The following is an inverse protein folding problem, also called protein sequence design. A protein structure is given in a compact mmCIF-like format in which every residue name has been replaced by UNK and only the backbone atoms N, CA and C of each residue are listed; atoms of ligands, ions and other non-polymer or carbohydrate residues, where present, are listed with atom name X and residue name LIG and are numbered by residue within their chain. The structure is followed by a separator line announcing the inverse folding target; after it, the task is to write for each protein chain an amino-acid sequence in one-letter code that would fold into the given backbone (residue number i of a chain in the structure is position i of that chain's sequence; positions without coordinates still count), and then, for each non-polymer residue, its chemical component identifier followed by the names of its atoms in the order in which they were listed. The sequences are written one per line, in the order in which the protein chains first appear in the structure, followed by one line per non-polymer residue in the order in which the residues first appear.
data_IF_946124299118
#
_entry.id   IF_946124299118
#
_cell.length_a   1.000
_cell.length_b   1.000
_cell.length_c   1.000
_cell.angle_alpha   90.00
_cell.angle_beta   90.00
_cell.angle_gamma   90.00
#
_symmetry.space_group_name_H-M   'P 1'
#
loop_
_entity.id
_entity.type
_entity.pdbx_description
1 polymer ?
#
# COMPACT_ATOMS: atom_id res chain seq x y z
N UNK A 1 20.21 -14.05 -11.65
CA UNK A 1 19.42 -13.24 -12.42
C UNK A 1 20.05 -11.57 -12.71
N UNK A 2 20.16 -11.18 -13.28
CA UNK A 2 20.88 -10.26 -13.74
C UNK A 2 20.41 -9.08 -12.40
N UNK A 3 21.19 -7.73 -11.90
CA UNK A 3 20.49 -7.05 -11.23
C UNK A 3 19.29 -5.91 -12.44
N UNK A 4 19.58 -5.68 -12.97
CA UNK A 4 18.30 -5.30 -13.78
C UNK A 4 17.14 -6.10 -13.92
N UNK A 5 17.24 -7.55 -14.11
CA UNK A 5 15.86 -8.53 -13.86
C UNK A 5 15.25 -8.22 -12.50
N UNK A 6 16.07 -8.14 -11.54
CA UNK A 6 15.66 -7.97 -9.85
C UNK A 6 14.46 -6.51 -9.93
N UNK A 7 15.51 -5.31 -10.44
CA UNK A 7 14.81 -3.73 -10.49
C UNK A 7 13.71 -4.15 -11.55
N UNK A 8 13.71 -4.48 -12.72
CA UNK A 8 12.07 -4.46 -13.18
C UNK A 8 11.35 -5.54 -12.23
N UNK A 9 11.12 -6.42 -11.58
CA UNK A 9 10.54 -7.17 -10.76
C UNK A 9 9.89 -7.15 -9.65
N UNK A 10 11.05 -5.88 -9.13
CA UNK A 10 10.27 -4.95 -7.84
C UNK A 10 9.33 -3.86 -8.25
N UNK A 11 9.71 -3.04 -9.18
CA UNK A 11 9.11 -1.93 -10.16
C UNK A 11 7.53 -2.55 -9.81
N UNK A 12 7.69 -4.09 -11.31
CA UNK A 12 5.71 -4.86 -11.54
C UNK A 12 5.21 -4.87 -9.87
N UNK A 13 5.73 -5.11 -8.86
CA UNK A 13 5.19 -5.50 -7.71
C UNK A 13 4.52 -4.39 -7.03
N UNK A 14 5.68 -3.19 -6.60
CA UNK A 14 5.31 -2.04 -6.12
C UNK A 14 3.95 -1.56 -6.84
N UNK A 15 4.47 -1.45 -7.91
CA UNK A 15 3.57 -0.98 -8.81
C UNK A 15 1.90 -1.44 -8.64
N UNK A 16 2.01 -2.48 -8.49
CA UNK A 16 1.07 -3.13 -8.78
C UNK A 16 0.26 -3.13 -7.11
N UNK A 17 0.48 -3.07 -6.05
CA UNK A 17 0.57 -3.24 -4.51
C UNK A 17 0.02 -1.69 -4.45
N UNK A 18 1.05 -0.62 -4.99
CA UNK A 18 0.64 0.63 -4.77
C UNK A 18 -0.96 1.09 -5.83
N UNK A 19 -1.08 0.04 -6.37
CA UNK A 19 -2.42 0.07 -7.22
C UNK A 19 -3.84 -0.32 -6.40
N UNK A 20 -3.24 -1.65 -5.71
CA UNK A 20 -4.23 -2.06 -4.74
C UNK A 20 -4.65 -1.25 -3.39
N UNK A 21 -3.71 -0.46 -2.90
CA UNK A 21 -3.81 0.51 -1.96
C UNK A 21 -4.72 1.80 -2.17
N UNK A 22 -4.46 2.48 -3.07
CA UNK A 22 -5.24 3.66 -3.29
C UNK A 22 -7.12 3.14 -3.59
N UNK A 23 -7.21 2.15 -4.00
CA UNK A 23 -8.51 1.57 -3.56
C UNK A 23 -9.11 1.54 -2.18
N UNK A 24 -8.14 0.89 -0.99
CA UNK A 24 -8.70 0.77 0.03
C UNK A 24 -8.74 1.84 0.54
N UNK A 25 -7.48 3.09 0.69
CA UNK A 25 -7.63 4.40 0.65
C UNK A 25 -8.87 5.40 0.71
N UNK A 26 -9.22 4.99 -0.39
CA UNK A 26 -10.72 5.76 -1.13
C UNK A 26 -11.98 5.35 -0.71
N UNK A 27 -12.00 3.83 -0.46
CA UNK A 27 -12.86 3.05 0.49
C UNK A 27 -12.70 3.71 2.18
N UNK A 28 -11.78 3.76 2.52
CA UNK A 28 -11.81 4.44 4.04
C UNK A 28 -12.29 5.67 3.99
N UNK A 29 -11.79 6.97 3.00
CA UNK A 29 -12.20 8.04 2.82
C UNK A 29 -13.66 8.06 2.94
N UNK A 30 -14.12 7.69 2.12
CA UNK A 30 -15.62 7.39 1.79
C UNK A 30 -16.51 6.93 3.21
N UNK A 31 -16.01 5.92 4.08
CA UNK A 31 -16.58 5.40 4.97
C UNK A 31 -15.86 6.04 6.47
N UNK A 32 -14.95 7.00 6.57
CA UNK A 32 -14.96 8.24 7.50
C UNK A 32 -15.87 9.20 7.12
N UNK A 33 -16.06 9.80 5.73
CA UNK A 33 -16.73 10.76 5.17
C UNK A 33 -18.46 10.07 6.12
N UNK A 34 -19.11 8.91 5.46
CA UNK A 34 -19.80 8.68 5.73
C UNK A 34 -20.39 8.87 7.51
N UNK A 35 -19.62 8.66 8.23
CA UNK A 35 -19.42 8.55 9.82
C UNK A 35 -19.33 9.68 10.92
N UNK A 36 -18.63 10.91 10.38
CA UNK A 36 -18.13 12.09 11.01
C UNK A 36 -18.67 12.92 10.66
N UNK A 37 -19.63 13.33 11.75
CA UNK A 37 -20.00 14.76 11.94
C UNK A 37 -19.64 15.75 13.17
N UNK A 38 -18.61 15.41 13.82
CA UNK A 38 -18.20 16.32 14.97
C UNK A 38 -16.91 16.42 15.54
N UNK A 39 -16.11 14.94 15.42
CA UNK A 39 -14.74 15.33 15.75
C UNK A 39 -13.49 14.99 14.61
N UNK A 40 -13.89 15.81 13.28
CA UNK A 40 -13.59 15.65 11.70
C UNK A 40 -12.12 15.50 11.89
N UNK A 41 -11.69 16.94 12.02
CA UNK A 41 -10.51 17.65 11.50
C UNK A 41 -9.34 16.78 12.20
N UNK A 42 -9.25 16.65 13.60
CA UNK A 42 -8.14 16.05 14.48
C UNK A 42 -8.05 14.52 13.86
N UNK A 43 -9.15 13.85 14.36
CA UNK A 43 -9.41 12.43 13.77
C UNK A 43 -9.18 11.77 12.85
N UNK A 44 -9.65 12.46 11.48
CA UNK A 44 -9.16 12.22 9.96
C UNK A 44 -7.71 12.45 9.90
N UNK A 45 -6.91 13.84 10.90
CA UNK A 45 -5.64 14.02 10.45
C UNK A 45 -5.00 13.01 11.14
N UNK A 46 -4.75 11.82 11.92
CA UNK A 46 -4.68 11.56 12.78
C UNK A 46 -4.36 9.80 12.05
N UNK A 47 -5.50 9.74 11.94
CA UNK A 47 -6.16 8.37 11.21
C UNK A 47 -5.62 8.49 9.63
N UNK A 48 -5.52 9.93 8.86
CA UNK A 48 -4.66 9.33 7.61
C UNK A 48 -3.50 9.19 7.71
N UNK A 49 -2.49 9.47 8.59
CA UNK A 49 -1.35 9.23 9.03
C UNK A 49 -0.80 7.33 9.39
N UNK A 50 -1.80 7.03 10.39
CA UNK A 50 -1.56 5.52 10.12
C UNK A 50 -2.20 4.84 9.06
N UNK A 51 -3.47 5.22 7.94
CA UNK A 51 -3.48 4.79 7.06
C UNK A 51 -2.34 4.64 5.94
N UNK A 52 -1.72 6.07 5.70
CA UNK A 52 -0.84 5.87 4.99
C UNK A 52 0.83 5.07 5.12
N UNK A 53 0.68 5.06 6.67
CA UNK A 53 1.73 3.99 6.75
C UNK A 53 1.38 2.71 7.36
N UNK A 54 0.04 2.18 6.82
CA UNK A 54 -0.35 0.79 7.05
C UNK A 54 -0.20 0.66 5.63
N UNK A 55 -0.36 1.42 4.42
CA UNK A 55 -0.40 1.18 2.75
C UNK A 55 1.47 0.89 2.37
N UNK A 56 2.18 1.79 3.05
CA UNK A 56 3.48 1.90 2.84
C UNK A 56 3.86 0.52 3.12
N UNK A 57 3.43 -0.06 4.33
CA UNK A 57 3.91 -1.29 4.97
C UNK A 57 3.46 -2.66 3.78
N UNK A 58 2.31 -2.56 3.46
CA UNK A 58 1.67 -3.38 2.44
C UNK A 58 1.77 -3.70 1.32
N UNK A 59 2.67 -1.82 0.71
CA UNK A 59 3.35 -1.94 -0.71
C UNK A 59 4.70 -2.99 -0.56
N UNK A 60 5.41 -2.69 0.57
CA UNK A 60 6.68 -3.20 0.50
C UNK A 60 6.96 -4.59 1.22
N UNK A 61 5.69 -5.23 1.93
CA UNK A 61 5.39 -6.89 2.09
C UNK A 61 4.76 -7.12 0.71
N UNK A 62 4.07 -7.01 -0.27
CA UNK A 62 3.92 -7.29 -1.19
C UNK A 62 4.75 -7.68 -1.79
N UNK A 63 5.38 -6.88 -2.48
CA UNK A 63 6.54 -6.64 -3.28
C UNK A 63 7.66 -7.54 -3.04
N UNK A 64 7.94 -7.54 -1.14
CA UNK A 64 9.02 -8.45 -1.32
C UNK A 64 8.56 -9.80 -0.87
N UNK A 65 7.55 -10.39 -0.75
CA UNK A 65 6.66 -11.73 -1.07
C UNK A 65 7.01 -12.11 -1.90
N UNK A 66 6.21 -11.14 -3.08
CA UNK A 66 6.11 -11.68 -4.57
C UNK A 66 7.92 -12.37 -4.93
N UNK A 67 8.77 -10.83 -4.42
CA UNK A 67 9.90 -11.39 -5.41
C UNK A 67 10.61 -12.15 -4.45
N UNK A 68 10.53 -12.49 -3.62
CA UNK A 68 11.08 -13.44 -2.92
C UNK A 68 10.75 -15.06 -2.89
N UNK A 69 9.42 -15.23 -3.36
CA UNK A 69 8.92 -16.38 -4.60
C UNK A 69 9.50 -16.64 -5.76
N UNK A 70 9.69 -15.62 -6.61
CA UNK A 70 10.25 -15.60 -7.55
C UNK A 70 11.63 -15.72 -7.89
N UNK A 71 12.34 -15.29 -6.64
CA UNK A 71 14.25 -15.42 -6.23
C UNK A 71 13.86 -16.88 -6.05
N UNK A 72 12.92 -17.51 -5.38
CA UNK A 72 12.97 -18.90 -5.03
C UNK A 72 12.99 -20.04 -6.19
N UNK A 73 11.94 -19.88 -6.77
CA UNK A 73 11.43 -20.63 -7.78
C UNK A 73 13.00 -20.70 -9.50
N UNK A 74 13.42 -19.50 -9.06
CA UNK A 74 14.50 -19.61 -10.58
C UNK A 74 16.20 -20.13 -9.94
#
# INVERSE_FOLDING_TARGET
MTGIGAAVLIGKYSAGATLGCLIIVYGMNEFLSATGYSWYRFAAYQGSGIVITFIGWMVLLTTLVNLYGELKDK
#
